data_IF_116375292659
#
_entry.id   IF_116375292659
#
_cell.length_a   1.000
_cell.length_b   1.000
_cell.length_c   1.000
_cell.angle_alpha   90.00
_cell.angle_beta   90.00
_cell.angle_gamma   90.00
#
_symmetry.space_group_name_H-M   'P 1'
#
loop_
_entity.id
_entity.type
_entity.pdbx_description
1 polymer ?
#
# COMPACT_ATOMS: atom_id res chain seq x y z
N UNK A 1 -30.68 0.72 16.04
CA UNK A 1 -29.97 -0.21 15.10
C UNK A 1 -29.28 1.49 13.91
N UNK A 2 -27.69 1.57 14.36
CA UNK A 2 -27.35 2.92 14.23
C UNK A 2 -27.19 2.27 12.59
N UNK A 3 -27.54 2.70 11.72
CA UNK A 3 -26.75 2.68 10.27
C UNK A 3 -25.63 4.35 10.26
N UNK A 4 -24.64 3.78 9.94
CA UNK A 4 -23.57 5.00 9.63
C UNK A 4 -23.86 5.73 8.31
N UNK A 5 -24.68 6.70 8.30
CA UNK A 5 -24.61 7.39 6.93
C UNK A 5 -23.62 8.50 6.92
N UNK A 6 -23.52 9.08 5.43
CA UNK A 6 -22.11 9.58 5.21
C UNK A 6 -22.60 11.13 5.92
N UNK A 7 -23.41 11.47 6.36
CA UNK A 7 -23.85 12.73 6.89
C UNK A 7 -23.54 12.77 8.47
N UNK A 8 -23.13 11.55 9.05
CA UNK A 8 -22.87 11.23 10.50
C UNK A 8 -22.04 12.44 10.81
N UNK A 9 -22.05 12.80 12.56
CA UNK A 9 -21.17 13.64 12.71
C UNK A 9 -20.04 13.59 13.34
N UNK A 10 -19.57 12.17 13.37
CA UNK A 10 -18.29 11.51 13.86
C UNK A 10 -17.32 11.94 12.90
N UNK A 11 -15.89 12.27 14.08
CA UNK A 11 -14.71 12.02 13.32
C UNK A 11 -13.86 10.99 13.45
N UNK A 12 -12.91 11.47 12.42
CA UNK A 12 -11.87 10.20 12.58
C UNK A 12 -11.15 10.15 14.17
N UNK A 13 -10.97 9.48 14.94
CA UNK A 13 -10.44 9.54 15.98
C UNK A 13 -8.50 10.18 16.40
N UNK A 14 -8.09 10.35 17.17
CA UNK A 14 -6.84 10.33 17.60
C UNK A 14 -5.47 9.41 16.70
N UNK A 15 -6.52 8.55 16.45
CA UNK A 15 -5.17 7.43 15.58
C UNK A 15 -5.03 7.54 14.50
N UNK A 16 -6.39 8.14 13.72
CA UNK A 16 -5.72 8.63 12.13
C UNK A 16 -4.23 10.34 12.62
N UNK A 17 -4.34 10.51 13.15
CA UNK A 17 -3.25 11.75 13.74
C UNK A 17 -1.39 10.85 13.08
N UNK A 18 -1.19 9.85 13.98
CA UNK A 18 -0.33 8.98 14.24
C UNK A 18 0.67 9.48 12.77
N UNK A 19 0.42 9.45 11.42
CA UNK A 19 0.76 9.26 10.50
C UNK A 19 1.59 10.60 9.90
N UNK A 20 0.75 12.41 10.52
CA UNK A 20 1.12 13.66 10.94
C UNK A 20 2.71 13.73 10.90
N UNK A 21 3.47 14.64 9.36
CA UNK A 21 2.54 15.25 8.30
C UNK A 21 2.40 14.81 7.01
N UNK A 22 2.29 13.57 6.80
CA UNK A 22 2.16 12.08 5.94
C UNK A 22 0.70 12.23 5.62
N UNK A 23 0.63 13.12 4.64
CA UNK A 23 -1.06 12.64 3.67
C UNK A 23 -0.99 12.15 2.86
N UNK A 24 -1.82 11.30 3.48
CA UNK A 24 -2.57 10.16 2.61
C UNK A 24 -3.93 9.75 2.87
N UNK A 25 -4.34 9.41 1.76
CA UNK A 25 -5.88 9.60 2.14
C UNK A 25 -6.69 9.11 2.97
N UNK A 26 -6.62 8.21 3.58
CA UNK A 26 -6.77 7.03 5.14
C UNK A 26 -6.68 7.78 6.23
N UNK A 27 -5.78 8.81 6.24
CA UNK A 27 -5.90 9.64 7.44
C UNK A 27 -6.40 10.57 7.68
N UNK A 28 -6.48 11.24 6.36
CA UNK A 28 -7.24 12.49 6.24
C UNK A 28 -8.55 12.64 7.03
N UNK A 29 -8.80 13.98 8.56
CA UNK A 29 -9.88 13.73 9.54
C UNK A 29 -10.60 15.23 8.88
N UNK A 30 -10.12 15.81 7.87
CA UNK A 30 -10.79 16.96 7.19
C UNK A 30 -11.42 16.54 6.10
N UNK A 31 -13.01 16.93 6.20
CA UNK A 31 -13.90 16.30 4.87
C UNK A 31 -14.05 16.50 3.90
N UNK A 32 -13.35 17.65 3.71
CA UNK A 32 -13.56 18.39 2.24
C UNK A 32 -11.91 17.79 2.33
N UNK A 33 -10.82 18.12 2.70
CA UNK A 33 -9.70 17.46 2.04
C UNK A 33 -9.77 16.63 1.37
N UNK A 34 -10.34 15.26 2.44
CA UNK A 34 -10.94 13.86 2.36
C UNK A 34 -11.99 13.85 0.89
N UNK A 35 -12.71 14.43 0.54
CA UNK A 35 -13.67 14.60 -0.67
C UNK A 35 -12.98 14.62 -1.56
N UNK A 36 -11.96 15.90 -1.63
CA UNK A 36 -10.96 15.97 -3.00
C UNK A 36 -9.79 15.18 -3.42
N UNK A 37 -9.45 14.66 -2.43
CA UNK A 37 -8.38 13.55 -2.73
C UNK A 37 -9.53 12.15 -3.08
N UNK A 38 -10.60 11.81 -2.49
CA UNK A 38 -10.97 10.45 -2.79
C UNK A 38 -11.64 10.57 -4.16
N UNK A 39 -12.04 11.69 -4.63
CA UNK A 39 -12.15 12.33 -6.17
C UNK A 39 -10.98 11.87 -7.16
N UNK A 40 -9.99 11.73 -6.78
CA UNK A 40 -8.41 11.22 -7.70
C UNK A 40 -8.67 9.26 -7.83
N UNK A 41 -9.09 9.07 -6.87
CA UNK A 41 -9.00 7.42 -6.17
C UNK A 41 -10.25 7.28 -6.77
N UNK A 42 -11.34 7.75 -7.00
CA UNK A 42 -12.62 7.29 -7.39
C UNK A 42 -12.48 7.12 -9.00
N UNK A 43 -11.75 7.85 -10.01
CA UNK A 43 -10.92 7.91 -11.19
C UNK A 43 -10.73 6.46 -11.66
N UNK A 44 -9.40 6.53 -10.69
CA UNK A 44 -8.75 5.28 -11.27
C UNK A 44 -9.33 4.11 -10.67
N UNK A 45 -10.15 3.91 -9.99
CA UNK A 45 -11.31 2.87 -9.49
C UNK A 45 -12.73 2.68 -9.94
N UNK A 46 -12.90 3.44 -11.08
CA UNK A 46 -14.23 3.23 -12.04
C UNK A 46 -14.54 2.22 -12.44
N UNK A 47 -15.56 1.65 -12.89
CA UNK A 47 -15.60 0.60 -13.63
C UNK A 47 -14.66 0.45 -14.50
N UNK A 48 -14.92 1.32 -15.81
CA UNK A 48 -14.06 1.62 -16.80
C UNK A 48 -12.22 1.24 -16.27
N UNK A 49 -11.85 2.14 -15.23
CA UNK A 49 -10.42 1.35 -15.25
C UNK A 49 -10.16 0.37 -14.26
N UNK A 50 -11.08 0.02 -13.52
CA UNK A 50 -11.09 -1.99 -13.57
C UNK A 50 -11.15 -2.64 -14.51
N UNK A 51 -12.28 -2.47 -15.62
CA UNK A 51 -11.84 -3.27 -16.92
C UNK A 51 -10.29 -3.26 -17.36
N UNK A 52 -9.90 -1.70 -16.96
CA UNK A 52 -8.51 -2.07 -18.10
C UNK A 52 -7.36 -2.38 -17.25
N UNK A 53 -7.89 -2.95 -15.67
CA UNK A 53 -6.60 -3.51 -15.43
C UNK A 53 -6.83 -5.15 -15.26
N UNK A 54 -8.48 -5.90 -15.94
CA UNK A 54 -8.38 -6.97 -15.66
C UNK A 54 -7.26 -7.77 -15.94
N UNK A 55 -6.85 -7.71 -17.26
CA UNK A 55 -5.24 -8.55 -17.98
C UNK A 55 -4.32 -8.36 -17.19
N UNK A 56 -4.30 -7.32 -16.03
CA UNK A 56 -3.20 -7.34 -15.51
C UNK A 56 -3.54 -8.38 -14.18
N UNK A 57 -4.53 -8.38 -13.38
CA UNK A 57 -5.26 -9.23 -12.76
C UNK A 57 -4.96 -10.31 -12.66
N UNK A 58 -5.48 -10.83 -14.27
CA UNK A 58 -5.20 -12.28 -14.54
C UNK A 58 -4.06 -12.64 -14.94
N UNK A 59 -2.62 -11.65 -15.06
CA UNK A 59 -1.23 -12.58 -15.30
C UNK A 59 -0.71 -12.65 -13.92
N UNK A 60 -1.32 -11.50 -13.12
CA UNK A 60 -0.60 -11.83 -11.40
C UNK A 60 -1.23 -13.57 -10.85
N UNK A 61 -2.70 -13.56 -11.67
CA UNK A 61 -3.27 -14.81 -10.74
C UNK A 61 -2.78 -15.88 -11.44
N UNK A 62 -2.46 -15.62 -13.02
CA UNK A 62 -2.00 -17.09 -13.22
C UNK A 62 -0.33 -17.16 -12.60
N UNK A 63 0.28 -15.81 -12.28
CA UNK A 63 1.34 -16.39 -11.45
C UNK A 63 1.24 -17.28 -9.98
N UNK A 64 0.54 -16.47 -9.45
CA UNK A 64 0.56 -17.37 -8.32
C UNK A 64 0.20 -18.88 -8.27
N UNK A 65 -0.62 -18.97 -9.04
CA UNK A 65 -1.42 -20.51 -9.17
C UNK A 65 0.16 -21.11 -9.67
N UNK A 66 1.05 -20.55 -10.89
CA UNK A 66 1.99 -21.37 -10.90
C UNK A 66 3.07 -21.56 -9.66
N UNK A 67 3.17 -20.34 -9.05
CA UNK A 67 3.74 -20.69 -7.74
C UNK A 67 3.50 -21.90 -6.81
N UNK A 68 2.21 -21.64 -6.67
CA UNK A 68 1.40 -22.89 -5.85
C UNK A 68 1.42 -24.06 -6.12
N UNK A 69 1.35 -24.16 -7.35
CA UNK A 69 1.60 -26.01 -8.29
C UNK A 69 3.18 -25.85 -7.97
N UNK A 70 3.99 -24.91 -8.10
CA UNK A 70 5.00 -25.83 -8.00
C UNK A 70 5.78 -26.03 -7.03
N UNK A 71 4.82 -25.09 -5.47
CA UNK A 71 5.35 -26.18 -4.21
C UNK A 71 4.21 -27.39 -3.49
N UNK A 72 3.69 -27.44 -4.13
CA UNK A 72 2.44 -28.28 -3.92
C UNK A 72 3.21 -29.44 -3.62
N UNK A 73 2.94 -29.64 -2.02
CA UNK A 73 3.25 -31.15 -1.10
C UNK A 73 4.51 -30.48 -0.50
N UNK A 74 4.88 -29.29 0.04
CA UNK A 74 6.11 -29.01 0.82
C UNK A 74 5.36 -29.23 1.80
N UNK A 75 5.95 -29.61 3.46
CA UNK A 75 5.90 -28.99 4.01
C UNK A 75 5.37 -27.46 5.06
N UNK A 76 6.15 -26.89 4.44
CA UNK A 76 6.49 -25.15 4.68
C UNK A 76 5.07 -24.62 3.58
N UNK A 77 4.72 -25.00 2.59
CA UNK A 77 3.44 -24.40 1.99
C UNK A 77 2.94 -24.02 2.53
N UNK A 78 2.22 -23.63 3.83
CA UNK A 78 1.50 -22.79 4.32
C UNK A 78 1.87 -21.32 4.46
N UNK A 79 3.15 -21.23 5.24
CA UNK A 79 3.57 -19.86 5.23
C UNK A 79 4.35 -19.77 4.17
N UNK A 80 4.67 -19.70 3.31
CA UNK A 80 5.19 -19.65 1.49
C UNK A 80 3.75 -18.96 1.21
N UNK A 81 2.61 -19.74 1.10
CA UNK A 81 1.40 -19.38 0.20
C UNK A 81 1.33 -17.80 0.98
N UNK A 82 1.41 -17.61 2.56
CA UNK A 82 1.02 -16.46 2.75
C UNK A 82 1.54 -15.03 2.14
N UNK A 83 3.06 -15.40 2.27
CA UNK A 83 4.21 -14.34 1.49
C UNK A 83 3.66 -14.26 0.19
N UNK A 84 3.16 -15.21 -0.60
CA UNK A 84 3.05 -14.93 -2.14
C UNK A 84 1.44 -13.93 -2.13
N UNK A 85 0.48 -14.71 -1.22
CA UNK A 85 -0.76 -13.80 -1.03
C UNK A 85 -0.76 -12.04 -1.06
N UNK A 86 0.65 -12.17 -0.04
CA UNK A 86 0.97 -10.44 -0.07
C UNK A 86 1.66 -9.98 -0.95
N UNK A 87 2.54 -10.64 -1.51
CA UNK A 87 3.34 -10.18 -2.71
C UNK A 87 2.29 -10.38 -3.58
N UNK A 88 1.54 -10.78 -4.20
CA UNK A 88 0.24 -10.83 -5.57
C UNK A 88 -0.51 -9.96 -4.99
N UNK A 89 -0.48 -9.64 -3.95
CA UNK A 89 -1.63 -7.99 -3.50
C UNK A 89 -0.73 -6.85 -3.75
N UNK A 90 0.81 -6.79 -3.52
CA UNK A 90 1.46 -5.73 -4.07
C UNK A 90 1.75 -5.38 -5.23
N UNK A 91 2.08 -6.72 -6.00
CA UNK A 91 2.45 -6.57 -8.02
C UNK A 91 0.98 -6.03 -8.38
N UNK A 92 -0.22 -6.66 -7.58
CA UNK A 92 -1.63 -6.10 -8.51
C UNK A 92 -1.90 -4.68 -8.14
N UNK A 93 -1.59 -4.48 -7.15
CA UNK A 93 -1.78 -2.94 -6.25
C UNK A 93 -0.91 -1.88 -6.58
N UNK A 94 0.25 -2.48 -7.27
CA UNK A 94 1.50 -1.62 -7.25
C UNK A 94 1.86 -1.10 -8.40
N UNK A 95 1.19 -2.06 -9.83
CA UNK A 95 1.60 -2.00 -11.48
C UNK A 95 0.49 -1.01 -11.73
N UNK A 96 -1.06 -0.60 -11.72
CA UNK A 96 -1.91 0.41 -11.79
C UNK A 96 -1.13 1.67 -10.86
N UNK A 97 -0.82 1.59 -9.50
CA UNK A 97 -0.18 2.71 -9.15
C UNK A 97 1.24 3.76 -9.52
N UNK A 98 2.39 2.64 -10.07
CA UNK A 98 3.41 3.55 -10.01
C UNK A 98 3.49 2.76 -11.70
N UNK A 99 2.65 2.16 -12.48
CA UNK A 99 3.14 2.14 -14.09
C UNK A 99 4.16 1.24 -14.07
N UNK A 100 4.29 0.82 -13.09
CA UNK A 100 5.80 -0.98 -13.33
C UNK A 100 5.58 -1.57 -12.13
N UNK A 101 5.24 -2.80 -12.40
CA UNK A 101 5.53 -4.14 -11.29
C UNK A 101 6.69 -4.25 -10.80
N UNK A 102 6.36 -4.08 -9.30
CA UNK A 102 7.56 -4.31 -8.44
C UNK A 102 8.42 -5.15 -8.89
N UNK A 103 7.66 -6.94 -9.23
CA UNK A 103 8.58 -7.49 -9.48
C UNK A 103 8.63 -8.97 -8.13
N UNK A 104 7.78 -8.62 -7.56
CA UNK A 104 7.82 -9.07 -5.93
C UNK A 104 7.59 -10.97 -5.97
N UNK A 105 6.27 -11.32 -7.43
CA UNK A 105 6.02 -12.53 -7.65
C UNK A 105 6.70 -13.46 -8.24
N UNK A 106 7.62 -12.67 -9.17
CA UNK A 106 8.36 -12.96 -10.24
C UNK A 106 9.94 -13.18 -9.46
N UNK A 107 10.13 -12.33 -9.36
CA UNK A 107 11.62 -12.29 -7.97
C UNK A 107 11.66 -12.74 -6.85
N UNK A 108 11.84 -13.98 -6.52
CA UNK A 108 11.95 -14.19 -4.96
C UNK A 108 12.81 -13.27 -3.93
N UNK A 109 13.01 -12.25 -5.01
CA UNK A 109 14.30 -11.01 -4.19
C UNK A 109 13.71 -10.27 -3.82
N UNK A 110 12.56 -9.70 -3.05
CA UNK A 110 13.13 -8.50 -1.87
C UNK A 110 12.36 -8.40 -0.75
N UNK A 111 12.81 -9.65 0.13
CA UNK A 111 12.46 -9.59 1.75
C UNK A 111 12.40 -8.38 2.33
N UNK A 112 13.79 -7.30 1.67
CA UNK A 112 13.99 -5.99 2.46
C UNK A 112 12.85 -4.69 2.55
N UNK A 113 12.09 -5.10 1.50
CA UNK A 113 10.86 -4.53 1.20
C UNK A 113 9.60 -4.07 2.25
N UNK A 114 9.48 -5.47 1.82
CA UNK A 114 8.45 -6.66 2.63
C UNK A 114 8.40 -6.39 4.33
N UNK A 115 9.98 -7.14 4.37
CA UNK A 115 9.52 -6.43 6.04
C UNK A 115 10.63 -5.69 6.50
N UNK A 116 10.40 -4.77 6.11
CA UNK A 116 10.73 -3.36 6.46
C UNK A 116 9.23 -3.01 6.90
N UNK A 117 8.50 -3.03 5.64
CA UNK A 117 7.19 -2.71 5.51
C UNK A 117 5.75 -3.33 6.84
N UNK A 118 6.40 -4.98 6.58
CA UNK A 118 5.91 -5.61 8.52
C UNK A 118 6.24 -5.15 9.71
N UNK A 119 7.32 -4.89 9.78
CA UNK A 119 7.88 -4.05 11.04
C UNK A 119 7.19 -3.08 11.17
N UNK A 120 6.97 -2.31 10.54
CA UNK A 120 6.39 -0.80 10.46
C UNK A 120 5.01 -1.05 10.66
N UNK A 121 4.41 -1.96 10.27
CA UNK A 121 3.04 -1.99 10.61
C UNK A 121 2.95 -2.90 11.94
N UNK A 122 4.06 -3.86 13.01
CA UNK A 122 3.87 -3.91 14.00
C UNK A 122 4.36 -3.17 14.44
N UNK A 123 5.00 -2.58 14.42
CA UNK A 123 5.58 -0.79 15.27
C UNK A 123 4.37 -0.04 15.40
N UNK A 124 3.45 0.08 14.35
CA UNK A 124 2.40 0.86 14.76
C UNK A 124 1.98 0.70 15.62
N UNK A 125 1.48 -0.82 15.59
CA UNK A 125 0.36 -1.52 16.10
C UNK A 125 0.61 -1.45 17.44
N UNK A 126 2.13 -1.93 17.77
CA UNK A 126 2.62 -1.66 19.42
C UNK A 126 2.81 -0.58 20.14
N UNK A 127 3.15 0.40 19.38
CA UNK A 127 2.82 1.95 19.57
C UNK A 127 1.22 3.07 19.71
N UNK A 128 0.11 2.01 19.13
CA UNK A 128 -0.75 2.65 18.69
C UNK A 128 -1.85 3.38 19.97
N UNK A 129 -1.19 2.12 21.33
CA UNK A 129 -1.89 3.15 22.23
C UNK A 129 -1.45 4.19 23.03
N UNK A 130 -0.13 4.51 22.55
CA UNK A 130 1.23 5.70 23.07
C UNK A 130 1.21 6.44 22.08
N UNK A 131 0.45 7.05 21.56
CA UNK A 131 0.69 8.08 20.23
C UNK A 131 1.24 9.53 21.12
N UNK A 132 1.85 9.86 21.76
CA UNK A 132 2.22 11.13 22.25
C UNK A 132 3.62 11.11 22.12
N UNK A 133 4.17 9.53 21.68
CA UNK A 133 5.58 8.92 21.67
C UNK A 133 5.97 9.24 20.35
N UNK A 134 4.85 9.19 18.85
CA UNK A 134 5.40 9.51 18.33
C UNK A 134 5.98 10.62 17.21
N UNK A 135 5.97 11.72 17.96
CA UNK A 135 6.75 12.88 17.60
C UNK A 135 8.01 12.72 18.05
N UNK A 136 8.40 12.07 19.20
CA UNK A 136 9.69 11.99 19.85
C UNK A 136 10.26 11.28 18.95
N UNK A 137 10.11 10.01 18.79
CA UNK A 137 10.42 8.63 17.67
C UNK A 137 10.71 9.56 16.68
N UNK A 138 9.83 10.22 15.68
CA UNK A 138 10.16 11.01 14.74
C UNK A 138 11.31 11.56 14.99
N UNK A 139 11.84 13.01 15.87
CA UNK A 139 12.40 13.25 15.82
C UNK A 139 14.05 12.90 16.26
N UNK A 140 13.88 11.73 16.64
CA UNK A 140 15.71 11.06 17.04
C UNK A 140 15.78 10.24 15.50
N UNK A 141 17.21 10.80 15.47
CA UNK A 141 17.28 10.88 13.77
C UNK A 141 17.94 8.81 13.74
N UNK A 142 18.20 8.37 14.97
CA UNK A 142 18.11 6.64 14.38
C UNK A 142 17.38 6.12 14.26
N UNK A 143 16.16 6.13 15.47
CA UNK A 143 14.63 5.48 14.93
C UNK A 143 14.19 6.15 13.57
N UNK A 144 14.13 7.05 13.09
CA UNK A 144 14.20 7.44 11.49
C UNK A 144 13.92 7.05 10.37
N UNK A 145 15.44 6.03 10.80
CA UNK A 145 16.25 6.49 9.38
C UNK A 145 15.54 5.35 8.31
N UNK A 146 15.23 3.80 9.43
CA UNK A 146 14.04 3.03 8.05
C UNK A 146 13.02 4.01 7.26
N UNK A 147 12.34 4.32 8.29
CA UNK A 147 11.33 4.91 7.88
C UNK A 147 11.68 6.33 6.38
N UNK A 148 13.29 7.10 6.84
CA UNK A 148 13.40 8.01 5.66
C UNK A 148 13.96 7.09 4.61
N UNK A 149 14.63 6.03 4.57
CA UNK A 149 14.99 5.13 3.66
C UNK A 149 13.28 4.63 2.87
N UNK A 150 12.55 4.58 3.00
CA UNK A 150 11.37 4.00 2.74
C UNK A 150 10.89 4.82 1.72
N UNK A 151 10.80 6.22 2.77
CA UNK A 151 10.48 7.47 1.64
C UNK A 151 11.19 7.68 0.65
N UNK A 152 12.26 7.72 0.52
CA UNK A 152 13.63 7.98 -0.40
C UNK A 152 13.29 6.87 -1.46
N UNK A 153 12.45 5.76 -1.54
CA UNK A 153 11.92 4.61 -2.64
C UNK A 153 10.74 4.90 -2.69
N UNK A 154 10.10 5.70 -2.66
CA UNK A 154 8.65 5.75 -2.80
C UNK A 154 8.81 7.22 -3.11
N UNK A 155 9.83 8.09 -2.85
CA UNK A 155 9.79 9.37 -4.21
C UNK A 155 10.44 9.44 -5.00
N UNK A 156 11.67 8.38 -5.27
CA UNK A 156 12.25 8.17 -6.66
C UNK A 156 10.94 7.32 -7.13
N UNK A 157 10.51 6.46 -7.24
CA UNK A 157 9.47 5.57 -7.56
C UNK A 157 8.25 6.76 -8.38
N UNK A 158 7.87 7.61 -7.41
CA UNK A 158 6.66 9.21 -8.08
C UNK A 158 7.47 9.64 -8.95
N UNK A 159 9.27 10.48 -8.80
CA UNK A 159 9.59 10.85 -9.63
C UNK A 159 9.89 10.28 -11.10
N UNK A 160 10.12 9.11 -11.00
CA UNK A 160 10.49 8.03 -11.80
C UNK A 160 8.98 7.77 -12.73
N UNK A 161 7.70 7.81 -12.18
CA UNK A 161 6.42 7.60 -12.70
C UNK A 161 6.04 9.10 -13.45
N UNK A 162 6.46 10.07 -12.76
CA UNK A 162 6.23 11.55 -13.73
C UNK A 162 6.40 12.05 -14.40
N UNK A 163 7.98 11.37 -14.57
CA UNK A 163 9.35 11.64 -15.93
C UNK A 163 8.36 10.72 -16.74
N UNK A 164 8.39 9.51 -16.89
CA UNK A 164 7.95 8.23 -17.62
C UNK A 164 6.29 8.61 -17.93
N UNK A 165 5.24 8.85 -18.46
CA UNK A 165 4.29 8.82 -19.10
C UNK A 165 3.99 6.96 -19.28
N UNK A 166 3.18 6.31 -18.53
CA UNK A 166 3.05 4.99 -19.23
C UNK A 166 2.34 4.91 -20.08
N UNK A 167 2.58 3.63 -21.04
CA UNK A 167 2.06 3.50 -22.07
C UNK A 167 0.71 2.52 -21.98
N UNK A 168 -0.10 2.29 -20.74
CA UNK A 168 -1.42 2.30 -20.14
C UNK A 168 -2.17 3.18 -19.30
N UNK A 169 -2.88 3.08 -19.30
CA UNK A 169 -3.72 4.01 -18.07
C UNK A 169 -3.59 3.51 -16.38
N UNK A 170 -3.39 4.39 -15.60
CA UNK A 170 -2.83 3.94 -14.34
C UNK A 170 -3.83 4.82 -13.37
N UNK A 171 -4.09 4.61 -12.22
CA UNK A 171 -4.67 5.32 -11.03
C UNK A 171 -4.65 6.64 -11.06
N UNK A 172 -3.64 7.60 -11.68
CA UNK A 172 -3.40 9.06 -11.83
C UNK A 172 -3.80 9.72 -13.40
N UNK A 173 -4.04 8.84 -14.14
CA UNK A 173 -4.11 8.93 -15.31
C UNK A 173 -5.40 10.07 -15.56
#
# INVERSE_FOLDING_TARGET
>A
MLTHSNRSPYFKGPWYSVLYPMYSLQPVRDKEENAQRRGAWDRGFSSKALRDYEFLVADYTNQLLSQTDAHKGESSILTVLTDWFNFYSFDVMGDPSFGKSFGVLKESIKYCFMASLHQHMQSIGMFSHVLWLFPILRNTPVLNANNKRFRRVVKSRVDERIKNPPSRPDIYS
#
